data_IF_234701238757
#
_entry.id   IF_234701238757
#
_cell.length_a   1.000
_cell.length_b   1.000
_cell.length_c   1.000
_cell.angle_alpha   90.00
_cell.angle_beta   90.00
_cell.angle_gamma   90.00
#
_symmetry.space_group_name_H-M   'P 1'
#
loop_
_entity.id
_entity.type
_entity.pdbx_description
1 polymer ?
#
# COMPACT_ATOMS: atom_id res chain seq x y z
N UNK A 1 -23.23 -35.89 29.53
CA UNK A 1 -22.28 -35.52 28.37
C UNK A 1 -22.25 -34.25 27.72
N UNK A 2 -21.87 -33.61 28.38
CA UNK A 2 -21.30 -32.23 27.33
C UNK A 2 -20.90 -32.39 26.35
N UNK A 3 -21.06 -31.66 25.15
CA UNK A 3 -20.59 -31.56 24.24
C UNK A 3 -19.93 -30.31 24.18
N UNK A 4 -18.55 -29.98 24.70
CA UNK A 4 -17.51 -28.43 24.63
C UNK A 4 -17.77 -28.40 22.57
N UNK A 5 -17.87 -27.15 22.13
CA UNK A 5 -18.58 -26.60 21.30
C UNK A 5 -16.73 -25.92 21.30
N UNK A 6 -15.73 -26.29 20.59
CA UNK A 6 -14.27 -25.37 20.20
C UNK A 6 -14.85 -24.67 19.04
N UNK A 7 -15.42 -23.77 19.58
CA UNK A 7 -15.62 -22.49 18.29
C UNK A 7 -13.93 -22.22 17.89
N UNK A 8 -13.43 -23.20 17.17
CA UNK A 8 -12.07 -23.05 16.06
C UNK A 8 -12.12 -21.47 15.54
N UNK A 9 -12.39 -20.65 16.06
CA UNK A 9 -12.04 -18.90 15.30
C UNK A 9 -10.06 -19.11 15.71
N UNK A 10 -9.74 -19.53 14.12
CA UNK A 10 -8.22 -19.49 13.89
C UNK A 10 -7.40 -18.10 14.72
N UNK A 11 -6.72 -18.18 15.23
CA UNK A 11 -5.51 -17.69 15.92
C UNK A 11 -5.21 -15.78 15.24
N UNK A 12 -5.59 -14.84 15.62
CA UNK A 12 -5.14 -13.58 15.01
C UNK A 12 -4.05 -13.33 14.60
N UNK A 13 -3.51 -13.36 13.22
CA UNK A 13 -2.02 -13.03 13.39
C UNK A 13 -1.45 -11.86 12.58
N UNK A 14 -0.42 -11.31 13.28
CA UNK A 14 -0.03 -10.30 13.13
C UNK A 14 1.10 -10.05 12.08
N UNK A 15 1.59 -8.87 11.31
CA UNK A 15 2.42 -8.24 10.85
C UNK A 15 2.91 -6.35 11.32
N UNK A 16 3.37 -6.50 12.54
CA UNK A 16 3.49 -5.09 13.63
C UNK A 16 2.30 -3.99 13.46
N UNK A 17 1.48 -3.51 12.49
CA UNK A 17 0.34 -2.56 12.56
C UNK A 17 -0.68 -3.28 11.56
N UNK A 18 -0.85 -4.66 10.78
CA UNK A 18 -1.47 -5.08 10.00
C UNK A 18 -2.03 -6.81 10.55
N UNK A 19 -3.12 -7.10 10.75
CA UNK A 19 -3.53 -8.05 11.07
C UNK A 19 -4.13 -9.14 10.24
N UNK A 20 -4.90 -10.51 10.70
CA UNK A 20 -5.35 -11.24 9.33
C UNK A 20 -6.71 -10.93 9.55
N UNK A 21 -7.17 -10.44 10.57
CA UNK A 21 -9.27 -10.12 10.64
C UNK A 21 -9.38 -8.44 10.23
N UNK A 22 -8.10 -8.33 9.56
CA UNK A 22 -8.54 -6.88 8.92
C UNK A 22 -8.51 -6.98 7.28
N UNK A 23 -9.61 -6.05 6.76
CA UNK A 23 -9.81 -6.39 5.13
C UNK A 23 -8.68 -5.14 4.91
N UNK A 24 -7.50 -5.93 4.08
CA UNK A 24 -6.27 -4.36 3.65
C UNK A 24 -6.16 -4.33 2.14
N UNK A 25 -6.43 -3.31 1.60
CA UNK A 25 -6.04 -2.92 0.17
C UNK A 25 -4.77 -1.89 0.07
N UNK A 26 -3.84 -2.48 -0.83
CA UNK A 26 -2.30 -2.17 -1.14
C UNK A 26 -2.67 -1.94 -2.52
N UNK A 27 -2.07 -0.18 -2.55
CA UNK A 27 -2.60 0.67 -3.32
C UNK A 27 -1.12 0.19 -4.02
N UNK A 28 -1.25 -0.02 -5.13
CA UNK A 28 0.65 0.31 -6.19
C UNK A 28 1.59 -0.39 -5.52
N UNK A 29 1.38 -1.68 -5.52
CA UNK A 29 2.47 -2.82 -4.52
C UNK A 29 3.34 -2.70 -5.96
N UNK A 30 3.91 -2.39 -6.54
CA UNK A 30 4.87 -2.55 -7.61
C UNK A 30 4.71 -3.98 -8.24
N UNK A 31 6.12 -4.87 -7.16
CA UNK A 31 5.94 -5.87 -7.70
C UNK A 31 5.41 -6.95 -6.69
N UNK A 32 4.64 -6.53 -5.90
CA UNK A 32 3.57 -7.58 -5.27
C UNK A 32 4.54 -8.20 -4.17
N UNK A 33 5.34 -7.74 -3.40
CA UNK A 33 6.43 -8.65 -2.90
C UNK A 33 5.70 -7.64 -0.98
N UNK A 34 5.28 -6.69 -1.30
CA UNK A 34 4.71 -6.03 0.04
C UNK A 34 3.62 -7.43 0.35
N UNK A 35 2.62 -7.09 -0.11
CA UNK A 35 1.15 -7.77 -0.22
C UNK A 35 1.88 -9.42 -0.01
N UNK A 36 2.45 -9.83 -0.42
CA UNK A 36 3.31 -11.62 -0.17
C UNK A 36 3.70 -11.82 1.15
N UNK A 37 4.47 -10.31 1.41
CA UNK A 37 4.73 -10.10 3.28
C UNK A 37 4.41 -10.48 3.80
N UNK A 38 2.72 -9.75 3.93
CA UNK A 38 1.69 -9.78 4.45
C UNK A 38 0.50 -11.07 4.39
N UNK A 39 0.57 -11.53 3.32
CA UNK A 39 -0.08 -13.06 3.41
C UNK A 39 0.70 -14.25 4.10
N UNK A 40 1.73 -13.84 3.72
CA UNK A 40 2.75 -15.07 3.67
C UNK A 40 2.89 -14.77 5.93
N UNK A 41 2.58 -14.03 6.38
CA UNK A 41 3.07 -13.98 7.69
C UNK A 41 1.25 -14.12 8.07
N UNK A 42 0.51 -13.63 7.59
CA UNK A 42 -1.01 -14.43 7.95
C UNK A 42 -1.35 -15.62 7.68
N UNK A 43 -0.58 -16.48 7.11
CA UNK A 43 -0.88 -17.86 6.36
C UNK A 43 -2.18 -17.56 5.05
N UNK A 44 -3.14 -16.53 5.02
CA UNK A 44 -4.09 -16.31 4.02
C UNK A 44 -3.77 -14.94 3.03
N UNK A 45 -4.06 -14.88 2.29
CA UNK A 45 -4.16 -13.57 1.23
C UNK A 45 -5.54 -13.06 1.22
N UNK A 46 -6.89 -14.02 2.07
CA UNK A 46 -8.36 -13.79 1.77
C UNK A 46 -8.75 -12.03 1.58
N UNK A 47 -8.43 -11.80 3.08
CA UNK A 47 -8.81 -10.48 3.34
C UNK A 47 -7.80 -9.27 2.48
N UNK A 48 -7.33 -9.98 1.64
CA UNK A 48 -5.89 -8.56 1.27
C UNK A 48 -6.32 -8.57 -0.59
N UNK A 49 -6.41 -7.02 -0.54
CA UNK A 49 -6.05 -6.54 -2.29
C UNK A 49 -5.39 -5.76 -2.46
N UNK A 50 -4.42 -6.81 -3.59
CA UNK A 50 -3.09 -5.95 -3.89
C UNK A 50 -3.19 -5.43 -5.42
N UNK A 51 -3.53 -4.18 -5.61
CA UNK A 51 -3.11 -3.63 -6.39
C UNK A 51 -1.94 -2.75 -7.24
N UNK A 52 -2.06 -2.94 -8.55
CA UNK A 52 -0.80 -1.99 -9.34
C UNK A 52 -1.94 -1.36 -9.97
N UNK A 53 -0.43 -0.51 -11.19
CA UNK A 53 -1.06 0.74 -11.77
C UNK A 53 -0.36 0.44 -13.35
N UNK A 54 0.04 -0.50 -13.02
CA UNK A 54 1.23 -1.51 -14.42
C UNK A 54 0.02 -2.55 -14.74
N UNK A 55 -0.36 -2.99 -16.04
CA UNK A 55 -0.92 -3.98 -16.25
C UNK A 55 -0.21 -4.97 -16.22
N UNK A 56 -0.97 -6.31 -16.01
CA UNK A 56 -0.46 -7.71 -15.92
C UNK A 56 0.80 -7.73 -17.58
N UNK A 57 0.32 -7.56 -18.51
CA UNK A 57 1.69 -7.37 -19.12
C UNK A 57 3.14 -6.51 -19.00
N UNK A 58 2.79 -5.35 -18.74
CA UNK A 58 3.94 -4.38 -18.22
C UNK A 58 4.72 -5.22 -16.74
N UNK A 59 3.76 -5.25 -16.00
CA UNK A 59 4.39 -6.10 -14.85
C UNK A 59 5.51 -7.30 -15.33
N UNK A 60 4.84 -8.06 -16.02
CA UNK A 60 5.31 -9.09 -16.31
C UNK A 60 7.11 -9.01 -17.63
N UNK A 61 6.92 -7.64 -18.01
CA UNK A 61 8.14 -7.24 -18.47
C UNK A 61 9.59 -6.55 -17.55
N UNK A 62 8.91 -5.43 -16.48
CA UNK A 62 9.36 -4.57 -15.54
C UNK A 62 9.83 -5.26 -14.71
N UNK A 63 9.20 -6.30 -13.83
CA UNK A 63 9.59 -6.88 -13.07
C UNK A 63 9.67 -8.97 -12.72
N UNK A 64 10.96 -9.44 -12.82
CA UNK A 64 11.19 -10.87 -12.77
C UNK A 64 10.18 -11.51 -12.03
N UNK A 65 10.01 -11.10 -10.50
CA UNK A 65 9.27 -11.95 -9.55
C UNK A 65 7.76 -11.53 -9.61
N UNK A 66 7.83 -10.15 -9.85
CA UNK A 66 6.21 -10.28 -10.04
C UNK A 66 5.16 -11.28 -10.09
N UNK A 67 5.51 -11.54 -11.31
CA UNK A 67 4.47 -12.36 -11.74
C UNK A 67 4.26 -13.76 -10.48
N UNK A 68 5.64 -13.95 -10.22
CA UNK A 68 5.44 -15.42 -9.16
C UNK A 68 4.92 -14.83 -7.95
N UNK A 69 5.14 -13.51 -7.25
CA UNK A 69 4.54 -12.58 -6.30
C UNK A 69 2.94 -12.91 -6.54
N UNK A 70 2.50 -12.88 -7.81
CA UNK A 70 0.68 -12.51 -7.77
C UNK A 70 0.28 -14.23 -7.66
N UNK A 71 1.13 -14.71 -8.84
CA UNK A 71 0.42 -15.96 -8.37
C UNK A 71 0.63 -17.05 -6.91
N UNK A 72 1.55 -16.65 -6.24
CA UNK A 72 1.30 -16.68 -5.05
C UNK A 72 0.20 -16.06 -4.12
N UNK A 73 -0.15 -14.93 -4.32
CA UNK A 73 -0.95 -13.95 -3.84
C UNK A 73 -2.40 -14.70 -4.02
N UNK A 74 -2.33 -15.15 -5.51
CA UNK A 74 -3.86 -15.35 -5.71
C UNK A 74 -3.69 -17.29 -5.29
N UNK A 75 -3.01 -17.78 -5.38
CA UNK A 75 -2.89 -18.96 -4.31
C UNK A 75 -3.29 -19.09 -3.16
N UNK A 76 -3.06 -18.04 -2.45
CA UNK A 76 -3.41 -17.45 -0.85
C UNK A 76 -4.43 -17.07 -0.75
N UNK A 77 -5.37 -16.99 -1.83
CA UNK A 77 -6.82 -16.25 -1.56
C UNK A 77 -7.12 -14.75 -1.70
N UNK A 78 -5.82 -14.23 -1.90
CA UNK A 78 -5.69 -12.37 -2.41
C UNK A 78 -6.41 -12.31 -3.28
N UNK A 79 -7.16 -11.36 -3.58
CA UNK A 79 -7.65 -10.35 -4.84
C UNK A 79 -6.44 -9.87 -4.97
N UNK A 80 -5.78 -9.97 -6.36
CA UNK A 80 -5.04 -9.08 -7.49
C UNK A 80 -5.66 -8.30 -8.04
N UNK A 81 -5.33 -7.05 -8.35
CA UNK A 81 -5.98 -6.05 -9.52
C UNK A 81 -4.75 -5.05 -10.34
N UNK A 82 -5.15 -4.99 -11.44
CA UNK A 82 -4.11 -4.52 -12.65
C UNK A 82 -4.73 -3.36 -12.61
N UNK A 83 -4.02 -2.08 -13.48
CA UNK A 83 -4.46 -1.33 -14.06
C UNK A 83 -5.42 -0.13 -13.03
N UNK A 84 -4.91 0.06 -11.59
CA UNK A 84 -5.52 0.60 -10.69
C UNK A 84 -4.92 2.05 -10.53
N UNK A 85 -5.81 2.71 -10.99
CA UNK A 85 -5.17 4.38 -11.10
C UNK A 85 -5.80 5.15 -9.53
N UNK A 86 -5.17 5.10 -8.32
CA UNK A 86 -5.13 5.70 -7.19
C UNK A 86 -6.42 7.11 -7.25
N UNK A 87 -6.23 7.93 -8.35
CA UNK A 87 -7.22 8.98 -8.67
C UNK A 87 -8.17 9.10 -8.80
N UNK A 88 -8.52 8.03 -9.37
CA UNK A 88 -10.24 7.24 -9.48
C UNK A 88 -10.33 5.59 -8.69
N UNK A 89 -9.14 5.48 -7.90
CA UNK A 89 -9.83 3.75 -7.29
C UNK A 89 -11.15 3.38 -6.73
N UNK A 90 -11.64 4.41 -5.94
CA UNK A 90 -12.66 4.15 -5.16
C UNK A 90 -13.97 4.03 -6.46
N UNK A 91 -13.84 4.38 -8.13
CA UNK A 91 -14.81 4.11 -8.97
C UNK A 91 -13.95 2.95 -9.87
N UNK A 92 -13.47 2.02 -9.25
CA UNK A 92 -12.75 0.59 -9.84
C UNK A 92 -13.63 -0.28 -9.51
N UNK A 93 -14.81 -0.79 -10.63
CA UNK A 93 -15.71 -1.98 -10.00
C UNK A 93 -15.76 -2.75 -9.24
N UNK A 94 -14.87 -3.55 -8.80
CA UNK A 94 -14.19 -4.56 -7.72
C UNK A 94 -13.53 -3.39 -6.73
N UNK A 95 -13.54 -2.43 -7.14
CA UNK A 95 -13.49 -1.71 -5.64
C UNK A 95 -14.39 -0.92 -5.04
N UNK A 96 -14.93 -0.17 -5.63
CA UNK A 96 -16.26 0.64 -5.24
C UNK A 96 -17.56 0.12 -4.39
N UNK A 97 -17.41 -1.01 -4.17
CA UNK A 97 -18.62 -1.90 -3.22
C UNK A 97 -17.79 -2.74 -2.27
N UNK A 98 -16.83 -1.86 -1.82
CA UNK A 98 -15.93 -2.01 -0.91
C UNK A 98 -15.03 -1.29 0.34
N UNK A 99 -15.15 -1.34 1.57
CA UNK A 99 -14.72 -0.73 2.70
C UNK A 99 -13.30 -1.42 3.39
N UNK A 100 -12.31 -0.83 3.67
CA UNK A 100 -11.43 -1.73 4.08
C UNK A 100 -11.08 -1.15 5.32
N UNK A 101 -10.30 -1.69 6.39
CA UNK A 101 -9.81 -1.56 8.06
C UNK A 101 -8.57 -0.66 7.64
N UNK A 102 -7.99 -1.03 6.62
CA UNK A 102 -6.40 -0.70 6.19
C UNK A 102 -5.98 -0.59 4.24
N UNK A 103 -5.94 0.98 4.11
CA UNK A 103 -5.41 1.25 3.20
C UNK A 103 -4.21 1.90 2.83
N UNK A 104 -3.14 1.08 2.30
CA UNK A 104 -2.16 1.39 2.73
C UNK A 104 -1.18 1.62 1.08
N UNK A 105 -0.15 2.96 0.97
CA UNK A 105 0.18 3.23 0.01
C UNK A 105 2.11 3.95 -0.23
N UNK A 106 2.75 2.46 -0.07
CA UNK A 106 4.05 2.38 0.47
C UNK A 106 5.03 2.67 -1.13
N UNK A 107 5.59 4.23 -0.36
CA UNK A 107 6.63 5.05 -1.53
C UNK A 107 5.89 5.63 -2.54
N UNK A 108 4.72 6.04 -2.31
CA UNK A 108 3.55 6.90 -3.63
C UNK A 108 5.24 7.29 -4.64
N UNK A 109 4.94 7.54 -5.94
CA UNK A 109 6.24 8.47 -6.98
C UNK A 109 5.24 8.62 -8.30
N UNK A 110 5.20 9.61 -8.52
CA UNK A 110 4.01 10.29 -9.70
C UNK A 110 4.81 10.34 -11.44
N UNK A 111 5.81 9.02 -10.88
CA UNK A 111 6.76 8.95 -12.46
C UNK A 111 8.38 10.10 -12.40
N UNK A 112 9.47 9.82 -13.05
CA UNK A 112 10.34 10.63 -13.19
C UNK A 112 10.28 11.80 -14.34
N UNK A 113 9.85 13.23 -14.02
CA UNK A 113 9.50 14.10 -14.39
C UNK A 113 10.93 15.01 -14.49
N UNK A 114 11.99 14.57 -13.79
CA UNK A 114 13.28 15.78 -13.18
C UNK A 114 13.49 15.24 -12.18
N UNK A 115 14.55 15.96 -11.60
CA UNK A 115 15.04 15.84 -10.39
C UNK A 115 14.35 15.54 -8.93
N UNK A 116 14.25 14.88 -7.98
CA UNK A 116 13.14 14.72 -7.04
C UNK A 116 13.57 15.85 -5.75
N UNK A 117 14.59 16.84 -5.99
CA UNK A 117 14.71 18.17 -5.32
C UNK A 117 13.90 19.26 -6.17
N UNK A 118 13.41 19.32 -7.77
CA UNK A 118 12.86 19.77 -8.36
C UNK A 118 11.34 20.54 -8.11
N UNK A 119 10.96 21.55 -7.94
CA UNK A 119 9.95 21.91 -7.36
C UNK A 119 8.75 21.39 -7.86
N UNK A 120 8.73 21.43 -9.36
CA UNK A 120 7.63 20.75 -10.52
C UNK A 120 7.61 19.18 -10.19
N UNK A 121 8.56 18.98 -9.69
CA UNK A 121 8.51 17.22 -9.50
C UNK A 121 7.78 17.02 -8.09
N UNK A 122 8.38 17.78 -7.44
CA UNK A 122 7.76 17.70 -5.97
C UNK A 122 6.47 17.82 -5.97
N UNK A 123 5.90 19.12 -7.16
CA UNK A 123 4.22 19.36 -7.18
C UNK A 123 3.59 18.32 -7.33
N UNK A 124 4.08 17.66 -8.58
CA UNK A 124 3.80 16.14 -9.05
C UNK A 124 3.49 15.52 -8.38
N UNK A 125 4.24 14.91 -6.94
CA UNK A 125 4.28 14.20 -6.30
C UNK A 125 3.40 14.53 -5.19
N UNK A 126 2.96 15.61 -4.33
CA UNK A 126 2.33 16.41 -3.55
C UNK A 126 0.55 15.95 -4.12
N UNK A 127 0.12 16.24 -5.43
CA UNK A 127 -0.83 16.32 -6.07
C UNK A 127 -1.21 14.43 -6.23
N UNK A 128 -0.09 13.60 -6.40
CA UNK A 128 -0.77 12.49 -6.48
C UNK A 128 -0.69 11.60 -5.16
N UNK A 129 -0.07 12.34 -3.82
CA UNK A 129 -0.47 11.72 -2.77
C UNK A 129 -1.89 12.60 -2.52
N UNK A 130 -2.06 13.84 -2.74
CA UNK A 130 -2.99 14.25 -2.47
C UNK A 130 -4.48 13.61 -3.04
N UNK A 131 -4.11 12.97 -4.00
CA UNK A 131 -5.23 12.54 -4.92
C UNK A 131 -6.15 11.09 -4.34
N UNK A 132 -4.65 10.51 -3.50
CA UNK A 132 -4.86 8.82 -3.11
C UNK A 132 -5.72 9.57 -1.75
N UNK A 133 -5.47 10.60 -1.13
CA UNK A 133 -6.25 10.50 0.22
C UNK A 133 -7.53 11.19 0.26
N UNK A 134 -7.61 12.19 -0.87
CA UNK A 134 -9.24 12.23 -1.61
C UNK A 134 -9.78 11.03 -2.23
N UNK A 135 -9.49 10.20 -2.32
CA UNK A 135 -9.89 8.86 -2.82
C UNK A 135 -10.40 7.46 -1.88
N UNK A 136 -8.96 7.23 -1.06
CA UNK A 136 -9.19 6.58 -0.08
C UNK A 136 -10.11 6.82 0.91
N UNK A 137 -10.47 8.29 1.71
CA UNK A 137 -11.17 8.61 2.13
C UNK A 137 -12.50 8.20 2.38
N UNK A 138 -13.17 7.76 1.39
CA UNK A 138 -14.33 7.25 1.03
C UNK A 138 -14.63 6.02 1.00
N UNK A 139 -12.93 4.94 1.18
CA UNK A 139 -12.93 3.85 1.24
C UNK A 139 -13.00 2.89 2.60
N UNK A 140 -13.29 3.70 3.77
CA UNK A 140 -12.62 3.03 4.80
C UNK A 140 -14.20 2.85 5.68
N UNK A 141 -13.73 1.36 6.24
CA UNK A 141 -14.56 1.44 7.49
C UNK A 141 -14.79 2.15 8.44
N UNK A 142 -15.57 1.99 9.37
CA UNK A 142 -15.84 3.12 10.92
C UNK A 142 -14.21 2.39 11.78
N UNK A 143 -13.70 3.90 11.74
CA UNK A 143 -12.22 3.01 12.17
C UNK A 143 -11.03 2.72 11.67
N UNK A 144 -11.20 2.84 10.02
CA UNK A 144 -10.17 2.14 9.24
C UNK A 144 -9.26 3.42 9.39
N UNK A 145 -8.06 2.88 8.82
CA UNK A 145 -6.94 4.11 8.37
C UNK A 145 -6.21 3.91 7.46
N UNK A 146 -5.78 4.98 6.78
CA UNK A 146 -5.15 5.06 5.51
C UNK A 146 -3.57 5.61 6.15
N UNK A 147 -2.68 4.59 5.67
CA UNK A 147 -1.07 4.32 5.76
C UNK A 147 -0.46 4.90 4.66
N UNK A 148 0.62 5.97 4.92
CA UNK A 148 1.42 5.96 3.72
C UNK A 148 2.93 5.82 3.82
N UNK A 149 3.53 5.01 3.46
CA UNK A 149 5.44 5.00 3.95
C UNK A 149 5.72 5.42 3.05
N UNK A 150 6.61 6.65 3.58
CA UNK A 150 7.50 7.37 2.52
C UNK A 150 9.17 7.80 3.56
N UNK A 151 9.87 8.31 2.93
CA UNK A 151 11.33 8.89 3.20
C UNK A 151 11.10 10.25 4.15
N UNK A 152 11.88 10.54 4.83
CA UNK A 152 11.28 11.28 5.78
C UNK A 152 12.57 12.35 5.81
N UNK A 153 13.48 12.45 4.91
CA UNK A 153 14.93 13.88 5.19
C UNK A 153 14.57 14.36 3.61
N UNK A 154 14.94 15.03 3.33
CA UNK A 154 15.26 16.27 2.13
C UNK A 154 15.84 15.25 1.17
N UNK A 155 15.21 15.44 0.02
CA UNK A 155 13.90 16.48 -0.90
C UNK A 155 12.63 15.92 -0.56
N UNK A 156 12.46 14.55 0.11
CA UNK A 156 11.23 13.58 0.31
C UNK A 156 10.17 14.29 1.36
N UNK A 157 10.64 14.87 2.22
CA UNK A 157 10.57 15.44 3.43
C UNK A 157 9.19 16.70 2.81
N UNK A 158 9.85 17.24 1.87
CA UNK A 158 8.73 18.74 1.17
C UNK A 158 7.91 18.01 0.34
N UNK A 159 7.23 17.01 0.33
CA UNK A 159 6.30 16.56 -0.04
C UNK A 159 5.11 16.91 1.37
N UNK A 160 5.57 16.93 2.09
CA UNK A 160 4.00 17.76 3.18
C UNK A 160 3.38 16.67 3.69
N UNK A 161 3.47 14.97 3.76
CA UNK A 161 2.54 14.09 3.20
C UNK A 161 1.59 14.49 4.29
N UNK A 162 1.74 14.85 6.16
CA UNK A 162 0.96 15.38 7.48
C UNK A 162 0.02 16.46 6.59
N UNK A 163 -0.03 17.04 6.09
CA UNK A 163 -0.57 18.45 5.66
C UNK A 163 -1.65 18.07 4.25
N UNK A 164 -0.81 17.56 3.53
CA UNK A 164 -2.04 17.12 2.12
C UNK A 164 -2.85 15.76 2.87
N UNK A 165 -3.17 15.03 3.94
CA UNK A 165 -3.68 14.61 4.70
C UNK A 165 -4.52 15.23 5.43
N UNK A 166 -4.18 16.31 5.65
CA UNK A 166 -5.52 17.09 6.60
C UNK A 166 -6.34 17.88 6.00
N UNK A 167 -5.68 18.36 4.93
CA UNK A 167 -6.49 19.22 3.29
C UNK A 167 -6.77 18.44 3.00
N UNK A 168 -7.50 16.42 2.92
CA UNK A 168 -8.49 15.66 2.53
C UNK A 168 -9.23 15.34 4.04
N UNK A 169 -9.32 16.12 5.22
CA UNK A 169 -10.47 15.86 6.36
C UNK A 169 -9.78 14.65 6.77
N UNK A 170 -8.45 14.03 7.22
CA UNK A 170 -8.04 13.18 7.66
C UNK A 170 -6.65 13.63 9.10
N UNK A 171 -7.29 13.19 10.02
CA UNK A 171 -6.10 13.17 11.18
C UNK A 171 -4.84 12.50 11.28
N UNK A 172 -4.06 13.15 11.36
CA UNK A 172 -2.52 11.57 11.95
C UNK A 172 -2.77 11.28 13.06
N UNK A 173 -3.22 10.02 13.16
CA UNK A 173 -3.27 9.08 14.78
C UNK A 173 -1.61 8.83 15.13
N UNK A 174 -0.50 8.25 14.47
CA UNK A 174 0.34 7.90 14.59
C UNK A 174 1.83 7.95 13.41
N UNK A 175 2.68 8.13 13.49
CA UNK A 175 3.99 8.27 13.01
C UNK A 175 4.84 7.23 13.30
N UNK A 176 4.86 6.06 12.69
CA UNK A 176 5.43 5.11 12.76
C UNK A 176 7.28 4.88 12.35
N UNK A 177 8.31 4.49 12.98
CA UNK A 177 9.52 4.29 12.02
C UNK A 177 9.38 2.92 11.42
N UNK A 178 9.20 2.98 10.25
CA UNK A 178 9.59 1.95 9.16
C UNK A 178 10.62 1.67 9.07
N UNK A 179 10.91 0.30 9.20
CA UNK A 179 12.37 -1.15 8.78
C UNK A 179 11.77 -1.78 7.81
N UNK A 180 12.79 -2.20 6.92
CA UNK A 180 12.14 -3.04 5.65
C UNK A 180 12.22 -4.60 6.46
N UNK A 181 13.02 -4.63 7.04
CA UNK A 181 13.36 -5.59 7.97
C UNK A 181 11.87 -6.66 8.67
N UNK A 182 11.18 -5.92 8.95
CA UNK A 182 9.71 -6.02 9.61
C UNK A 182 8.87 -6.84 8.76
N UNK A 183 9.15 -6.65 7.22
CA UNK A 183 8.60 -7.09 6.18
C UNK A 183 9.07 -8.16 5.03
N UNK A 184 9.61 -9.22 5.88
CA UNK A 184 10.33 -10.05 5.07
C UNK A 184 9.95 -10.79 3.84
N UNK A 185 10.81 -10.50 2.84
CA UNK A 185 10.61 -11.02 1.37
C UNK A 185 9.99 -9.37 0.99
N UNK A 186 9.76 -8.57 1.49
CA UNK A 186 9.41 -7.15 0.64
C UNK A 186 10.84 -6.79 -0.14
N UNK A 187 10.44 -6.20 -1.47
CA UNK A 187 11.47 -5.80 -1.93
C UNK A 187 11.16 -4.64 -2.60
N UNK A 188 11.15 -3.39 -2.11
CA UNK A 188 11.20 -1.67 -3.03
C UNK A 188 11.35 -1.95 -4.60
N UNK A 189 10.80 -1.21 -5.14
CA UNK A 189 10.58 -1.60 -6.90
C UNK A 189 10.68 -0.10 -7.30
N UNK A 190 11.44 0.60 -8.14
CA UNK A 190 11.31 1.48 -8.93
C UNK A 190 10.28 1.56 -9.87
N UNK A 191 9.23 2.55 -10.10
CA UNK A 191 7.67 1.76 -11.16
C UNK A 191 7.54 3.03 -12.43
N UNK A 192 8.69 3.25 -12.38
CA UNK A 192 8.84 3.80 -13.81
C UNK A 192 10.48 4.28 -14.39
N UNK A 193 10.82 4.85 -15.47
CA UNK A 193 11.83 4.97 -16.30
C UNK A 193 12.16 4.04 -16.45
N UNK A 194 13.75 4.19 -17.34
CA UNK A 194 14.51 3.04 -17.78
C UNK A 194 15.57 2.34 -16.25
N UNK A 195 14.81 2.72 -15.50
CA UNK A 195 15.17 2.14 -13.83
C UNK A 195 14.01 1.66 -12.95
N UNK A 196 13.10 1.15 -13.90
CA UNK A 196 11.84 0.40 -13.37
C UNK A 196 12.27 -0.86 -13.26
N UNK A 197 11.74 -1.53 -12.26
CA UNK A 197 12.18 -2.40 -11.38
C UNK A 197 13.78 -2.98 -10.92
N UNK A 198 14.29 -1.55 -10.59
CA UNK A 198 15.31 -1.45 -10.04
C UNK A 198 15.05 -1.42 -8.47
N UNK A 199 15.65 -1.61 -7.25
CA UNK A 199 15.66 -1.11 -6.39
C UNK A 199 15.97 -0.24 -5.74
N UNK A 200 15.59 0.75 -4.88
CA UNK A 200 16.22 1.52 -4.34
C UNK A 200 16.32 2.21 -2.98
N UNK A 201 17.43 3.30 -2.25
CA UNK A 201 17.50 2.69 -0.80
C UNK A 201 16.69 3.66 0.02
N UNK A 202 16.40 2.74 0.86
CA UNK A 202 15.45 2.90 2.44
C UNK A 202 16.26 3.50 3.22
N UNK A 203 16.12 5.41 3.12
CA UNK A 203 16.83 6.21 4.31
C UNK A 203 16.01 5.91 5.10
N UNK A 204 15.68 6.95 5.88
CA UNK A 204 14.67 7.32 6.65
C UNK A 204 13.68 7.56 6.55
N UNK A 205 12.69 6.63 6.96
CA UNK A 205 10.89 5.77 6.50
C UNK A 205 10.50 5.62 7.38
N UNK A 206 9.28 6.37 7.57
CA UNK A 206 7.90 6.48 8.71
C UNK A 206 6.90 5.79 7.63
N UNK A 207 5.69 5.39 8.20
CA UNK A 207 4.65 4.99 8.03
C UNK A 207 4.04 5.71 8.84
N UNK A 208 3.00 6.85 7.98
CA UNK A 208 1.96 7.87 8.85
C UNK A 208 0.88 6.93 8.73
N UNK A 209 -0.05 7.16 9.97
CA UNK A 209 -1.55 6.51 9.83
C UNK A 209 -2.39 7.67 9.95
N UNK A 210 -3.47 7.82 9.33
CA UNK A 210 -4.76 8.29 8.74
C UNK A 210 -5.55 8.13 9.51
N UNK A 211 -6.91 8.66 10.03
CA UNK A 211 -7.94 8.32 10.12
C UNK A 211 -8.78 9.83 9.63
N UNK A 212 -10.46 9.51 9.01
CA UNK A 212 -11.14 10.53 9.19
C UNK A 212 -11.16 11.53 10.72
N UNK A 213 -11.53 12.57 10.24
CA UNK A 213 -11.75 13.59 11.42
C UNK A 213 -12.90 13.05 12.38
#
# INVERSE_FOLDING_TARGET
MAVAWNDGAAETKWLKHYSSAQDILVVGDGDFSFSLALATAFGSGENLVATSLDSYESLSHNYSDATSNVAKLEAMGATVLHDVNVKVMNLHADLEPRLFDRIVFNFPHAGFRGREDDEDTIRSHQKLVWRFFATARHMLRRHGEIHVTHKTKHPFSMWCIEQLASESSLAMVEKAAFQIEDYPGYNQKRGSSWRCGHGFAIGHCSTFKFRLE
#
